data_IF_009085701725
#
_entry.id   IF_009085701725
#
_cell.length_a   1.000
_cell.length_b   1.000
_cell.length_c   1.000
_cell.angle_alpha   90.00
_cell.angle_beta   90.00
_cell.angle_gamma   90.00
#
_symmetry.space_group_name_H-M   'P 1'
#
loop_
_entity.id
_entity.type
_entity.pdbx_description
1 polymer ?
#
# COMPACT_ATOMS: atom_id res chain seq x y z
N UNK A 1 -27.98 -17.02 5.75
CA UNK A 1 -28.70 -15.43 5.81
C UNK A 1 -28.06 -14.13 5.73
N UNK A 2 -26.84 -13.88 5.09
CA UNK A 2 -26.71 -12.34 5.18
C UNK A 2 -26.22 -11.84 3.58
N UNK A 3 -27.03 -12.89 2.60
CA UNK A 3 -27.57 -12.52 0.87
C UNK A 3 -28.51 -11.79 1.05
N UNK A 4 -29.44 -11.42 1.92
CA UNK A 4 -30.90 -10.58 1.52
C UNK A 4 -30.90 -8.67 1.86
N UNK A 5 -30.07 -8.18 2.29
CA UNK A 5 -30.34 -6.68 2.42
C UNK A 5 -29.89 -5.68 1.47
N UNK A 6 -29.20 -5.91 0.65
CA UNK A 6 -28.29 -4.83 -0.15
C UNK A 6 -28.77 -4.55 -1.58
N UNK A 7 -29.67 -4.91 -1.88
CA UNK A 7 -30.51 -4.75 -3.60
C UNK A 7 -31.48 -3.48 -3.99
N UNK A 8 -31.38 -2.57 -3.04
CA UNK A 8 -32.06 -1.57 -3.60
C UNK A 8 -31.40 -0.08 -3.73
N UNK A 9 -30.97 0.74 -4.62
CA UNK A 9 -31.31 1.93 -5.19
C UNK A 9 -29.99 1.85 -6.31
N UNK A 10 -30.60 2.56 -7.11
CA UNK A 10 -29.82 2.67 -8.75
C UNK A 10 -28.97 4.31 -9.21
N UNK A 11 -28.54 4.12 -9.99
CA UNK A 11 -27.84 4.93 -10.87
C UNK A 11 -27.96 6.31 -11.23
N UNK A 12 -26.73 7.04 -10.81
CA UNK A 12 -26.65 7.69 -12.47
C UNK A 12 -25.18 8.75 -11.71
N UNK A 13 -24.74 9.39 -13.19
CA UNK A 13 -23.29 10.22 -13.65
C UNK A 13 -22.11 9.73 -13.27
N UNK A 14 -21.37 10.17 -14.21
CA UNK A 14 -20.23 9.61 -14.14
C UNK A 14 -18.78 10.61 -13.62
N UNK A 15 -18.09 10.38 -12.85
CA UNK A 15 -17.27 11.70 -11.76
C UNK A 15 -17.37 10.76 -10.38
N UNK A 16 -17.17 9.32 -9.81
CA UNK A 16 -17.15 9.71 -8.19
C UNK A 16 -15.56 7.73 -8.05
N UNK A 17 -14.99 7.78 -7.31
CA UNK A 17 -14.26 6.82 -6.85
C UNK A 17 -15.10 5.97 -6.94
N UNK A 18 -14.79 4.99 -8.52
CA UNK A 18 -15.89 4.39 -8.95
C UNK A 18 -16.44 3.04 -7.78
N UNK A 19 -17.50 3.15 -6.91
CA UNK A 19 -18.04 2.15 -7.13
C UNK A 19 -18.31 1.59 -5.38
N UNK A 20 -18.49 2.04 -4.30
CA UNK A 20 -18.92 1.32 -3.35
C UNK A 20 -19.89 -0.02 -3.14
N UNK A 21 -20.37 -0.09 -3.92
CA UNK A 21 -21.47 -1.34 -4.85
C UNK A 21 -21.89 -1.51 -5.84
N UNK A 22 -21.54 -2.69 -6.78
CA UNK A 22 -21.46 -2.67 -7.58
C UNK A 22 -21.90 -4.39 -8.03
N UNK A 23 -23.08 -4.94 -7.91
CA UNK A 23 -23.33 -5.99 -8.43
C UNK A 23 -25.16 -6.07 -9.14
N UNK A 24 -25.28 -5.99 -10.05
CA UNK A 24 -26.96 -6.60 -10.28
C UNK A 24 -26.98 -6.79 -11.99
N UNK A 25 -27.24 -8.18 -11.91
CA UNK A 25 -27.74 -8.57 -13.34
C UNK A 25 -27.18 -8.84 -14.52
N UNK A 26 -27.16 -10.26 -15.20
CA UNK A 26 -27.96 -10.53 -15.91
C UNK A 26 -27.64 -12.41 -15.77
N UNK A 27 -28.96 -13.05 -15.69
CA UNK A 27 -29.42 -14.46 -15.85
C UNK A 27 -30.41 -14.59 -16.27
N UNK A 28 -30.91 -14.41 -17.12
CA UNK A 28 -32.46 -15.41 -17.66
C UNK A 28 -32.43 -14.89 -19.14
N UNK A 29 -32.15 -15.72 -20.07
CA UNK A 29 -33.30 -15.79 -21.32
C UNK A 29 -32.97 -18.08 -21.78
N UNK A 30 -33.87 -18.46 -21.80
CA UNK A 30 -33.60 -19.80 -22.25
C UNK A 30 -34.54 -19.90 -23.69
N UNK A 31 -33.76 -20.95 -24.81
CA UNK A 31 -34.02 -21.43 -25.69
C UNK A 31 -34.29 -21.18 -26.98
N UNK A 32 -34.66 -21.97 -27.93
CA UNK A 32 -34.12 -23.39 -28.42
C UNK A 32 -34.21 -23.25 -30.08
N UNK A 33 -32.66 -24.23 -30.45
CA UNK A 33 -32.46 -24.97 -31.42
C UNK A 33 -32.29 -24.55 -32.71
N UNK A 34 -31.37 -25.72 -33.78
CA UNK A 34 -31.68 -26.16 -34.75
C UNK A 34 -30.49 -26.59 -35.50
N UNK A 35 -30.66 -28.17 -35.78
CA UNK A 35 -29.49 -29.28 -36.17
C UNK A 35 -29.35 -29.37 -37.76
N UNK A 36 -28.29 -29.83 -38.17
CA UNK A 36 -27.75 -30.59 -39.47
C UNK A 36 -27.51 -29.82 -40.31
N UNK A 37 -26.73 -29.67 -41.46
CA UNK A 37 -25.77 -31.02 -41.92
C UNK A 37 -24.95 -30.67 -43.28
N UNK A 38 -23.92 -31.08 -43.37
CA UNK A 38 -23.55 -31.84 -44.84
C UNK A 38 -22.03 -31.41 -45.05
N UNK A 39 -21.23 -32.16 -45.47
CA UNK A 39 -19.71 -32.04 -46.19
C UNK A 39 -20.04 -32.44 -47.90
N UNK A 40 -19.58 -32.43 -48.72
CA UNK A 40 -18.17 -32.70 -49.04
C UNK A 40 -17.44 -32.21 -50.11
N UNK A 41 -15.90 -32.36 -49.87
CA UNK A 41 -14.78 -32.39 -50.61
C UNK A 41 -14.44 -31.33 -51.88
N UNK A 42 -13.02 -31.60 -52.43
CA UNK A 42 -11.73 -30.47 -52.12
C UNK A 42 -11.11 -30.10 -53.53
N UNK A 43 -10.21 -29.34 -52.99
CA UNK A 43 -8.85 -28.52 -54.04
C UNK A 43 -9.24 -27.40 -54.72
N UNK A 44 -8.29 -26.81 -53.95
CA UNK A 44 -7.29 -25.85 -55.06
C UNK A 44 -6.54 -24.71 -54.30
N UNK A 45 -5.27 -25.06 -54.04
CA UNK A 45 -4.70 -23.75 -53.91
C UNK A 45 -4.31 -23.60 -55.49
N UNK A 46 -4.21 -22.07 -56.08
CA UNK A 46 -2.82 -21.35 -55.53
C UNK A 46 -3.23 -19.61 -55.24
N UNK A 47 -2.07 -18.87 -54.66
CA UNK A 47 -1.91 -17.11 -55.54
C UNK A 47 -1.61 -16.32 -54.26
N UNK A 48 -0.73 -15.96 -53.67
CA UNK A 48 -0.45 -15.26 -52.88
C UNK A 48 -1.10 -13.89 -52.90
N UNK A 49 -1.08 -13.02 -52.18
CA UNK A 49 -1.79 -11.58 -52.49
C UNK A 49 -0.95 -10.63 -51.17
N UNK A 50 -0.14 -9.35 -51.89
CA UNK A 50 0.36 -8.87 -50.82
C UNK A 50 -0.24 -7.81 -50.33
N UNK A 51 -0.74 -7.50 -49.37
CA UNK A 51 -1.18 -6.84 -48.15
C UNK A 51 -1.76 -6.96 -46.84
N UNK A 52 -0.59 -6.81 -46.10
CA UNK A 52 -0.22 -6.69 -44.95
C UNK A 52 0.22 -5.09 -44.83
N UNK A 53 -0.79 -4.45 -44.00
CA UNK A 53 -1.29 -3.16 -43.78
C UNK A 53 -0.04 -3.37 -42.00
N UNK A 54 1.15 -2.09 -42.23
CA UNK A 54 1.59 -2.25 -40.96
C UNK A 54 1.58 -1.64 -39.76
N UNK A 55 1.04 -2.67 -38.67
CA UNK A 55 0.98 -2.68 -37.76
C UNK A 55 1.29 -1.63 -37.70
N UNK A 56 0.20 -0.63 -36.96
CA UNK A 56 -0.05 1.09 -36.89
C UNK A 56 1.45 1.04 -35.53
N UNK A 57 2.53 1.26 -35.45
CA UNK A 57 3.65 2.01 -34.22
C UNK A 57 2.84 2.39 -33.03
N UNK A 58 3.16 2.35 -32.09
CA UNK A 58 2.83 2.87 -30.72
C UNK A 58 2.61 4.18 -31.06
N UNK A 59 1.23 4.52 -31.14
CA UNK A 59 1.07 6.21 -30.74
C UNK A 59 1.28 6.69 -29.45
N UNK A 60 3.30 7.12 -29.86
CA UNK A 60 3.76 7.90 -28.48
C UNK A 60 2.66 9.17 -27.81
N UNK A 61 2.58 8.71 -26.53
CA UNK A 61 1.50 9.80 -26.22
C UNK A 61 2.43 10.39 -25.70
N UNK A 62 2.14 11.96 -26.19
CA UNK A 62 2.99 13.61 -25.89
C UNK A 62 3.35 13.05 -24.23
N UNK A 63 4.57 13.31 -24.05
CA UNK A 63 5.48 13.75 -22.82
C UNK A 63 4.30 14.77 -22.16
N UNK A 64 3.77 14.66 -20.75
CA UNK A 64 3.11 15.55 -20.28
C UNK A 64 4.12 16.36 -19.26
N UNK A 65 3.89 17.44 -19.15
CA UNK A 65 5.46 18.28 -18.23
C UNK A 65 4.77 17.64 -17.31
N UNK A 66 5.81 16.95 -16.36
CA UNK A 66 5.49 17.04 -15.14
C UNK A 66 4.94 17.70 -13.80
N UNK A 67 5.47 18.96 -14.50
CA UNK A 67 4.92 20.00 -13.71
C UNK A 67 3.42 20.04 -13.51
N UNK A 68 2.53 19.64 -14.49
CA UNK A 68 1.05 19.55 -14.36
C UNK A 68 0.59 18.39 -13.57
N UNK A 69 1.83 17.18 -13.12
CA UNK A 69 1.13 16.01 -13.07
C UNK A 69 0.93 15.83 -11.12
N UNK A 70 0.36 14.85 -10.81
CA UNK A 70 0.57 14.58 -9.61
C UNK A 70 1.40 12.85 -8.49
N UNK A 71 1.71 12.85 -7.46
CA UNK A 71 2.52 11.78 -7.14
C UNK A 71 1.07 11.65 -5.59
N UNK A 72 0.58 10.41 -5.61
CA UNK A 72 0.31 10.35 -4.58
C UNK A 72 0.39 9.36 -3.11
N UNK A 73 1.11 9.52 -1.72
CA UNK A 73 1.66 8.93 -1.13
C UNK A 73 0.76 8.41 0.21
N UNK A 74 0.75 6.78 0.49
CA UNK A 74 -0.14 6.34 1.07
C UNK A 74 0.82 6.34 2.37
N UNK A 75 0.36 6.99 4.05
CA UNK A 75 1.31 6.69 4.63
C UNK A 75 1.52 5.14 5.41
N UNK A 76 1.48 4.73 5.69
CA UNK A 76 1.78 3.20 6.77
C UNK A 76 1.48 3.35 8.54
N UNK A 77 1.54 2.00 9.03
CA UNK A 77 1.80 2.10 10.60
C UNK A 77 2.70 3.05 10.98
N UNK A 78 2.51 3.62 12.26
CA UNK A 78 3.18 4.86 12.96
C UNK A 78 2.97 6.20 12.35
N UNK A 79 1.93 6.39 11.62
CA UNK A 79 1.34 7.86 10.95
C UNK A 79 0.10 8.05 12.08
N UNK A 80 -0.31 6.84 12.86
CA UNK A 80 -1.99 7.54 13.07
C UNK A 80 -1.37 8.14 14.67
N UNK A 81 -2.44 8.61 15.25
CA UNK A 81 -2.62 9.62 16.23
C UNK A 81 -4.59 10.12 16.45
N UNK A 82 -4.51 10.15 17.99
CA UNK A 82 -6.04 10.36 18.58
C UNK A 82 -6.20 11.74 17.79
N UNK A 83 -7.26 11.90 17.24
CA UNK A 83 -7.93 12.99 16.66
C UNK A 83 -7.74 13.00 15.11
N UNK A 84 -7.41 11.99 14.24
CA UNK A 84 -6.91 12.07 12.90
C UNK A 84 -8.54 11.62 12.57
N UNK A 85 -8.55 12.16 11.50
CA UNK A 85 -10.02 12.31 10.82
C UNK A 85 -10.89 13.34 11.03
N UNK A 86 -10.93 13.99 12.26
CA UNK A 86 -11.54 15.21 12.53
C UNK A 86 -11.72 16.30 11.66
N UNK A 87 -10.65 16.57 10.78
CA UNK A 87 -10.84 17.56 9.60
C UNK A 87 -11.38 17.07 8.51
N UNK A 88 -11.86 15.63 8.50
CA UNK A 88 -12.19 15.16 7.29
C UNK A 88 -13.62 14.71 7.13
N UNK A 89 -14.25 15.18 8.34
CA UNK A 89 -15.84 14.70 8.40
C UNK A 89 -16.78 14.93 7.68
N UNK A 90 -15.96 16.67 7.56
CA UNK A 90 -17.20 17.77 6.42
C UNK A 90 -17.08 17.23 5.20
N UNK A 91 -16.01 16.53 4.21
CA UNK A 91 -16.24 16.07 3.24
C UNK A 91 -16.84 14.70 2.77
N UNK A 92 -17.65 15.01 1.63
CA UNK A 92 -18.49 13.90 0.84
C UNK A 92 -18.27 12.52 1.49
N UNK A 93 -18.78 11.39 1.62
CA UNK A 93 -18.61 9.82 1.65
C UNK A 93 -17.67 9.83 3.09
N UNK A 94 -17.00 10.47 3.62
CA UNK A 94 -16.45 10.24 4.56
C UNK A 94 -17.12 9.69 5.95
N UNK A 95 -17.93 10.11 5.91
CA UNK A 95 -19.00 9.67 7.31
C UNK A 95 -19.25 8.25 7.35
N UNK A 96 -19.70 7.92 5.72
CA UNK A 96 -20.42 6.81 5.02
C UNK A 96 -18.61 5.81 5.05
N UNK A 97 -17.67 5.89 4.79
CA UNK A 97 -16.70 4.79 4.81
C UNK A 97 -16.44 4.47 6.16
N UNK A 98 -16.35 5.40 7.32
CA UNK A 98 -16.33 5.21 8.66
C UNK A 98 -17.90 4.10 8.76
N UNK A 99 -18.61 4.68 8.34
CA UNK A 99 -19.99 3.70 8.99
C UNK A 99 -19.97 2.23 8.43
N UNK A 100 -18.71 2.18 7.04
CA UNK A 100 -18.81 0.58 6.31
C UNK A 100 -17.77 0.46 7.25
N UNK A 101 -16.83 0.79 7.25
CA UNK A 101 -15.71 0.15 8.41
C UNK A 101 -16.05 -0.46 9.51
N UNK A 102 -17.08 0.57 10.58
CA UNK A 102 -17.42 -0.19 11.72
C UNK A 102 -18.32 -1.23 10.96
N UNK A 103 -19.05 -1.39 10.37
CA UNK A 103 -19.71 -2.66 9.92
C UNK A 103 -18.57 -3.88 9.40
N UNK A 104 -17.79 -3.86 8.76
CA UNK A 104 -16.87 -4.60 8.47
C UNK A 104 -15.38 -5.18 9.42
N UNK A 105 -15.50 -4.13 10.91
CA UNK A 105 -14.34 -4.72 11.75
C UNK A 105 -14.83 -4.54 12.64
N UNK A 106 -16.54 -4.39 13.05
CA UNK A 106 -17.50 -4.76 14.17
C UNK A 106 -17.26 -3.97 15.36
N UNK A 107 -16.11 -3.03 15.08
CA UNK A 107 -16.04 -2.31 16.41
C UNK A 107 -16.25 -0.30 15.39
N UNK A 108 -16.51 0.47 16.72
CA UNK A 108 -16.69 2.00 15.89
C UNK A 108 -14.49 2.22 15.83
N UNK A 109 -14.38 2.78 14.50
CA UNK A 109 -13.05 3.19 14.69
C UNK A 109 -13.22 4.53 14.12
N UNK A 110 -14.34 5.35 13.79
CA UNK A 110 -14.20 6.56 14.13
C UNK A 110 -14.21 6.88 15.61
N UNK A 111 -14.61 6.38 16.29
CA UNK A 111 -14.71 6.93 17.77
C UNK A 111 -12.98 6.66 18.21
N UNK A 112 -12.64 5.32 18.46
CA UNK A 112 -10.85 5.39 17.80
C UNK A 112 -10.38 6.07 17.22
N UNK A 113 -10.43 6.39 16.35
CA UNK A 113 -9.70 7.72 15.55
C UNK A 113 -9.73 8.72 16.47
N UNK A 114 -10.98 9.36 16.69
CA UNK A 114 -11.47 10.89 16.91
C UNK A 114 -10.83 11.14 18.55
N UNK A 115 -10.79 10.14 19.49
CA UNK A 115 -10.70 9.95 20.97
C UNK A 115 -10.05 9.43 21.91
N UNK A 116 -9.81 7.93 20.91
CA UNK A 116 -8.62 7.33 21.29
C UNK A 116 -9.46 5.82 22.29
N UNK A 117 -8.95 5.16 23.34
CA UNK A 117 -7.16 5.48 23.89
C UNK A 117 -6.08 5.67 22.93
N UNK A 118 -5.19 6.20 23.22
CA UNK A 118 -4.12 6.45 22.29
C UNK A 118 -3.33 4.91 22.07
N UNK A 119 -3.00 4.35 22.77
CA UNK A 119 -2.69 2.65 23.20
C UNK A 119 -3.19 1.63 22.67
N UNK A 120 -5.05 1.98 22.76
CA UNK A 120 -5.24 0.41 22.13
C UNK A 120 -5.60 1.34 20.40
N UNK A 121 -5.54 2.67 19.69
CA UNK A 121 -5.26 3.14 18.67
C UNK A 121 -3.79 2.62 18.00
N UNK A 122 -2.85 2.67 18.75
CA UNK A 122 -1.46 2.09 18.81
C UNK A 122 -1.35 0.30 18.06
N UNK A 123 -2.25 0.06 18.92
CA UNK A 123 -2.31 -1.46 18.26
C UNK A 123 -2.25 -1.59 16.65
N UNK A 124 -1.44 -2.71 16.83
CA UNK A 124 -1.54 -2.91 14.95
C UNK A 124 -2.86 -3.78 14.24
N UNK A 125 -3.62 -4.25 15.14
CA UNK A 125 -5.18 -4.43 14.57
C UNK A 125 -5.98 -2.99 14.66
N UNK A 126 -5.44 -2.19 15.01
CA UNK A 126 -6.64 -1.38 14.77
C UNK A 126 -5.99 0.43 13.99
N UNK A 127 -4.55 0.64 14.13
CA UNK A 127 -4.18 1.19 13.66
C UNK A 127 -3.61 1.11 11.83
N UNK A 128 -3.74 -0.36 11.76
CA UNK A 128 -3.82 -0.31 10.26
C UNK A 128 -5.13 0.16 9.50
N UNK A 129 -5.96 -0.69 10.23
CA UNK A 129 -7.46 -0.48 9.32
C UNK A 129 -7.87 1.36 9.36
N UNK A 130 -7.42 2.01 10.79
CA UNK A 130 -7.44 3.39 10.93
C UNK A 130 -6.82 4.28 10.21
N UNK A 131 -5.75 3.74 9.96
CA UNK A 131 -4.32 4.84 8.66
C UNK A 131 -5.21 4.34 7.45
N UNK A 132 -5.66 3.32 7.18
CA UNK A 132 -5.93 2.97 5.50
C UNK A 132 -7.40 3.64 5.65
N UNK A 133 -8.42 4.25 6.25
CA UNK A 133 -9.16 4.40 5.90
C UNK A 133 -9.16 6.20 5.95
N UNK A 134 -8.64 6.68 6.86
CA UNK A 134 -8.13 8.05 7.17
C UNK A 134 -7.50 8.00 5.69
N UNK A 135 -6.16 7.63 5.24
CA UNK A 135 -5.45 8.14 4.17
C UNK A 135 -6.75 8.18 3.05
N UNK A 136 -7.82 7.14 2.14
CA UNK A 136 -8.60 7.40 1.53
C UNK A 136 -9.62 8.57 1.95
N UNK A 137 -10.19 8.79 3.08
CA UNK A 137 -11.00 9.87 3.60
C UNK A 137 -9.91 11.16 3.20
N UNK A 138 -8.72 11.11 3.05
CA UNK A 138 -7.72 12.37 3.12
C UNK A 138 -8.09 12.63 1.28
N UNK A 139 -7.79 11.48 0.65
CA UNK A 139 -8.29 11.47 -0.89
C UNK A 139 -9.70 12.32 -1.11
N UNK A 140 -10.35 11.85 -0.41
CA UNK A 140 -12.23 12.65 -0.45
C UNK A 140 -11.81 13.79 -0.47
N UNK A 141 -10.92 14.63 0.40
CA UNK A 141 -10.60 16.03 0.87
C UNK A 141 -10.16 16.83 0.04
N UNK A 142 -8.64 15.61 -0.70
CA UNK A 142 -7.83 16.70 -1.98
C UNK A 142 -8.80 16.75 -2.92
N UNK A 143 -9.45 15.59 -3.31
CA UNK A 143 -10.31 15.51 -4.66
C UNK A 143 -11.30 16.84 -4.86
N UNK A 144 -11.93 17.11 -3.32
CA UNK A 144 -13.02 18.89 -3.20
C UNK A 144 -11.90 19.58 -3.10
N UNK A 145 -11.17 19.93 -3.26
CA UNK A 145 -10.32 20.99 -2.77
C UNK A 145 -9.33 21.20 -4.40
N UNK A 146 -8.53 20.42 -4.42
CA UNK A 146 -8.00 20.52 -5.73
C UNK A 146 -8.27 19.01 -6.50
N UNK A 147 -9.59 18.94 -7.25
CA UNK A 147 -9.84 18.08 -8.13
C UNK A 147 -8.84 17.56 -8.79
N UNK A 148 -7.70 18.11 -9.69
CA UNK A 148 -6.70 18.62 -10.52
C UNK A 148 -6.04 17.26 -10.16
N UNK A 149 -5.07 17.33 -9.08
CA UNK A 149 -4.36 16.79 -7.97
C UNK A 149 -5.12 14.99 -8.17
N UNK A 150 -5.90 14.51 -8.45
CA UNK A 150 -6.88 13.21 -9.20
C UNK A 150 -7.03 13.40 -10.36
N UNK A 151 -7.00 14.16 -10.58
CA UNK A 151 -7.21 13.61 -12.29
C UNK A 151 -5.98 13.68 -13.05
N UNK A 152 -5.07 14.08 -12.50
CA UNK A 152 -3.31 14.28 -12.73
C UNK A 152 -2.26 13.62 -11.89
N UNK A 153 -3.00 12.53 -11.45
CA UNK A 153 -1.97 11.77 -10.95
C UNK A 153 -1.84 10.78 -11.80
N UNK A 154 -0.23 10.71 -12.00
CA UNK A 154 0.11 9.63 -12.70
C UNK A 154 0.98 8.13 -11.92
N UNK A 155 1.44 8.64 -10.53
CA UNK A 155 1.86 7.62 -9.97
C UNK A 155 1.34 7.50 -8.41
N UNK A 156 0.91 6.04 -7.44
CA UNK A 156 0.76 6.83 -6.13
C UNK A 156 1.52 5.47 -5.33
N UNK A 157 2.11 5.63 -4.32
CA UNK A 157 2.71 4.63 -3.25
C UNK A 157 2.13 4.75 -2.18
N UNK A 158 2.34 3.45 -1.41
CA UNK A 158 1.54 3.30 -0.11
C UNK A 158 2.83 2.85 0.79
N UNK A 159 3.09 3.03 2.02
CA UNK A 159 4.22 2.79 2.57
C UNK A 159 3.90 1.36 3.45
N UNK A 160 3.39 0.29 3.25
CA UNK A 160 3.35 -1.36 3.56
C UNK A 160 1.44 -1.14 3.68
N UNK A 161 1.05 -1.01 5.13
CA UNK A 161 -0.50 -1.18 4.88
C UNK A 161 -0.90 -0.06 3.82
N UNK A 162 -0.71 1.17 3.20
CA UNK A 162 -0.66 2.37 2.69
C UNK A 162 -0.77 1.36 1.23
N UNK A 163 -0.11 0.78 1.03
CA UNK A 163 -0.51 -0.12 -0.48
C UNK A 163 -1.48 -0.67 -0.49
N UNK A 164 -2.41 -0.89 0.86
CA UNK A 164 -3.86 -1.26 0.25
C UNK A 164 -4.61 -0.08 -0.08
N UNK A 165 -4.42 0.77 0.74
CA UNK A 165 -5.11 2.85 0.07
C UNK A 165 -4.70 2.72 -1.08
N UNK A 166 -3.26 2.62 -1.74
CA UNK A 166 -2.86 3.58 -2.66
C UNK A 166 -3.89 2.34 -4.29
N UNK A 167 -3.96 1.39 -3.64
CA UNK A 167 -4.80 0.26 -5.23
C UNK A 167 -5.97 0.55 -5.08
N UNK A 168 -6.79 0.74 -4.01
CA UNK A 168 -7.87 1.11 -3.83
C UNK A 168 -8.17 2.33 -4.47
N UNK A 169 -8.05 3.55 -4.54
CA UNK A 169 -7.12 4.89 -5.41
C UNK A 169 -7.05 4.55 -6.45
N UNK A 170 -6.20 3.89 -7.08
CA UNK A 170 -6.00 3.06 -7.83
C UNK A 170 -6.99 2.79 -8.85
N UNK A 171 -8.05 2.36 -8.29
CA UNK A 171 -8.93 1.26 -8.54
C UNK A 171 -8.94 -0.30 -8.75
N UNK A 172 -7.99 -0.58 -8.30
CA UNK A 172 -7.49 -1.97 -8.58
C UNK A 172 -8.56 -2.84 -7.28
N UNK A 173 -8.79 -2.48 -6.45
CA UNK A 173 -9.58 -3.33 -5.36
C UNK A 173 -10.59 -2.12 -4.92
N UNK A 174 -11.87 -2.59 -4.46
CA UNK A 174 -12.90 -1.81 -3.70
C UNK A 174 -12.03 -1.90 -2.03
N UNK A 175 -12.88 -0.78 -1.66
CA UNK A 175 -13.00 -0.09 -0.53
C UNK A 175 -13.64 -1.28 0.39
N UNK A 176 -14.08 -1.97 0.75
CA UNK A 176 -15.11 -2.54 1.56
C UNK A 176 -14.01 -4.13 1.18
N UNK A 177 -13.95 -4.50 0.48
CA UNK A 177 -12.63 -5.80 0.55
C UNK A 177 -11.47 -5.59 0.71
N UNK A 178 -10.72 -4.68 0.24
CA UNK A 178 -9.55 -4.48 1.31
C UNK A 178 -9.67 -4.10 2.15
N UNK A 179 -10.47 -3.18 2.69
CA UNK A 179 -10.35 -2.77 4.66
C UNK A 179 -10.52 -4.15 4.76
N UNK A 180 -11.79 -5.66 4.11
CA UNK A 180 -11.45 -6.51 4.95
C UNK A 180 -9.95 -7.76 5.13
N UNK A 181 -9.03 -7.45 3.73
CA UNK A 181 -7.95 -7.86 3.49
C UNK A 181 -6.80 -7.16 4.57
N UNK A 182 -6.98 -6.28 4.91
CA UNK A 182 -6.04 -4.64 5.78
C UNK A 182 -6.35 -5.62 7.56
N UNK A 183 -8.33 -5.81 7.84
CA UNK A 183 -8.57 -6.21 8.57
C UNK A 183 -7.92 -7.39 9.27
N UNK A 184 -7.89 -8.66 8.17
CA UNK A 184 -7.23 -10.00 8.27
C UNK A 184 -5.16 -10.01 8.51
N UNK A 185 -5.38 -8.83 7.64
CA UNK A 185 -3.70 -8.61 7.64
C UNK A 185 -3.18 -7.96 8.92
N UNK A 186 -3.94 -7.34 9.77
CA UNK A 186 -3.93 -6.44 10.81
C UNK A 186 -3.50 -7.58 12.27
N UNK A 187 -4.93 -8.33 11.97
CA UNK A 187 -5.25 -9.36 13.06
C UNK A 187 -4.18 -10.61 13.24
N UNK A 188 -3.75 -10.91 11.91
CA UNK A 188 -2.81 -12.36 11.79
C UNK A 188 -1.29 -11.73 12.15
N UNK A 189 -0.88 -10.22 11.45
CA UNK A 189 0.38 -9.97 12.27
C UNK A 189 0.21 -9.47 13.55
N UNK A 190 -0.51 -9.16 14.49
CA UNK A 190 -0.77 -8.98 15.78
C UNK A 190 -0.56 -9.98 16.23
N UNK A 191 -0.94 -11.57 15.72
CA UNK A 191 -0.50 -12.75 16.75
C UNK A 191 0.04 -13.31 16.43
N UNK A 192 0.95 -12.78 15.14
CA UNK A 192 2.33 -13.40 14.99
C UNK A 192 3.73 -12.81 15.78
N UNK A 193 3.48 -11.75 15.78
CA UNK A 193 3.63 -10.42 16.75
C UNK A 193 3.73 -11.46 18.11
N UNK A 194 2.91 -11.60 18.93
CA UNK A 194 2.62 -12.54 19.78
C UNK A 194 3.89 -13.78 20.30
N UNK A 195 3.56 -14.53 19.13
CA UNK A 195 4.60 -15.72 19.16
C UNK A 195 6.09 -15.66 19.78
N UNK A 196 6.94 -14.70 19.34
CA UNK A 196 7.83 -14.33 20.12
C UNK A 196 8.43 -12.84 19.98
N UNK A 197 8.82 -12.61 21.30
CA UNK A 197 9.42 -11.15 21.65
C UNK A 197 10.20 -10.86 20.57
N UNK A 198 9.92 -9.84 19.59
CA UNK A 198 10.67 -9.52 18.36
C UNK A 198 9.88 -7.38 18.68
N UNK A 199 10.84 -6.99 17.72
CA UNK A 199 10.89 -5.38 16.86
C UNK A 199 11.21 -5.17 15.87
N UNK A 200 11.52 -3.67 16.00
CA UNK A 200 11.51 -3.06 15.25
C UNK A 200 12.64 -2.03 15.46
N UNK A 201 13.71 -1.64 14.67
CA UNK A 201 15.06 -0.70 15.06
C UNK A 201 15.45 0.28 13.84
N UNK A 202 14.81 1.68 14.31
CA UNK A 202 15.16 2.76 13.05
C UNK A 202 16.81 2.79 13.29
N UNK A 203 17.92 2.96 12.12
CA UNK A 203 19.16 2.90 12.23
C UNK A 203 19.33 3.81 11.25
N UNK A 204 20.04 4.73 11.20
CA UNK A 204 21.19 5.66 10.43
C UNK A 204 22.48 5.36 10.61
N UNK A 205 22.89 5.02 9.72
CA UNK A 205 23.95 4.27 9.39
C UNK A 205 25.00 5.74 8.76
N UNK A 206 26.53 5.12 8.76
CA UNK A 206 27.13 6.02 8.13
C UNK A 206 27.01 5.46 6.84
N UNK A 207 28.03 6.14 5.42
CA UNK A 207 28.16 5.17 4.09
C UNK A 207 29.20 3.87 4.08
N UNK A 208 29.97 3.63 5.39
CA UNK A 208 30.57 2.73 5.74
C UNK A 208 30.14 1.34 6.50
N UNK A 209 28.17 1.97 6.75
CA UNK A 209 27.89 0.77 7.36
C UNK A 209 27.02 -0.29 6.79
N UNK A 210 27.64 -1.66 7.69
CA UNK A 210 27.68 -2.60 7.06
C UNK A 210 26.19 -3.09 7.63
N UNK A 211 24.92 -2.86 7.31
CA UNK A 211 24.02 -3.57 7.60
C UNK A 211 23.57 -5.06 7.71
N UNK A 212 24.00 -5.72 6.61
CA UNK A 212 23.89 -7.07 6.13
C UNK A 212 25.07 -7.93 7.04
N UNK A 213 25.90 -7.22 7.70
CA UNK A 213 26.73 -7.62 8.13
C UNK A 213 26.46 -7.74 9.68
N UNK A 214 25.77 -6.35 10.26
CA UNK A 214 25.17 -5.95 11.49
C UNK A 214 24.06 -7.39 11.84
N UNK A 215 23.60 -7.30 10.93
CA UNK A 215 22.38 -8.28 11.50
C UNK A 215 23.15 -10.01 11.29
N UNK A 216 23.58 -10.30 10.37
CA UNK A 216 24.34 -11.30 10.70
C UNK A 216 25.08 -11.56 11.64
N UNK A 217 25.96 -11.04 12.37
CA UNK A 217 26.48 -10.74 13.74
C UNK A 217 25.48 -10.63 14.94
N UNK A 218 24.59 -9.82 14.54
CA UNK A 218 23.20 -10.12 15.34
C UNK A 218 22.50 -11.45 15.87
N UNK A 219 22.37 -12.35 14.76
CA UNK A 219 21.89 -13.30 14.07
C UNK A 219 22.90 -14.38 15.32
N UNK A 220 24.39 -14.51 14.75
CA UNK A 220 25.00 -15.27 15.39
C UNK A 220 25.11 -15.14 16.99
N UNK A 221 25.15 -13.70 17.65
CA UNK A 221 24.99 -13.74 18.68
C UNK A 221 23.79 -14.21 19.21
N UNK A 222 22.59 -14.12 18.84
CA UNK A 222 21.36 -14.72 19.18
C UNK A 222 21.54 -16.68 19.43
N UNK A 223 22.30 -16.90 18.21
CA UNK A 223 22.99 -18.59 18.04
C UNK A 223 23.70 -18.53 19.28
N UNK A 224 24.36 -17.80 19.75
CA UNK A 224 25.31 -17.97 21.47
C UNK A 224 24.81 -17.95 22.15
N UNK A 225 22.99 -17.55 22.65
CA UNK A 225 22.41 -17.06 23.69
C UNK A 225 21.50 -18.26 23.37
N UNK A 226 21.70 -19.72 22.83
CA UNK A 226 20.88 -20.81 22.12
C UNK A 226 19.45 -20.53 21.40
N UNK A 227 19.17 -19.50 20.85
CA UNK A 227 18.10 -19.34 19.72
C UNK A 227 18.14 -19.74 18.86
N UNK A 228 17.25 -21.16 18.46
CA UNK A 228 17.24 -21.81 17.42
C UNK A 228 16.99 -20.45 16.27
N UNK A 229 17.23 -20.48 15.13
CA UNK A 229 16.61 -19.78 13.62
C UNK A 229 16.41 -18.17 14.04
N UNK A 230 17.50 -17.45 14.84
CA UNK A 230 17.18 -15.94 14.58
C UNK A 230 16.95 -15.22 13.71
N UNK A 231 16.12 -14.41 13.92
CA UNK A 231 15.65 -13.24 12.75
C UNK A 231 16.31 -12.58 12.63
N UNK A 232 17.16 -11.30 11.77
CA UNK A 232 17.32 -9.62 12.22
C UNK A 232 17.66 -9.86 10.74
N UNK A 233 16.80 -8.76 10.34
CA UNK A 233 17.76 -8.13 8.65
C UNK A 233 16.76 -6.88 8.84
N UNK A 234 17.25 -6.26 7.50
CA UNK A 234 16.23 -5.08 7.22
C UNK A 234 15.14 -4.91 6.70
N UNK A 235 14.09 -4.46 7.43
CA UNK A 235 12.74 -4.46 7.13
C UNK A 235 12.31 -3.33 6.72
N UNK A 236 12.94 -2.12 6.59
CA UNK A 236 12.57 -1.32 5.64
C UNK A 236 13.67 -0.21 5.28
N UNK A 237 13.87 0.31 3.92
CA UNK A 237 14.92 1.13 3.54
C UNK A 237 13.81 2.38 3.27
N UNK A 238 14.36 3.40 3.89
CA UNK A 238 13.50 4.53 4.19
C UNK A 238 14.35 5.81 3.58
N UNK A 239 15.85 5.90 3.27
CA UNK A 239 16.32 7.13 2.37
C UNK A 239 17.74 6.43 2.74
N UNK A 240 18.52 7.30 1.87
CA UNK A 240 20.20 7.00 1.92
C UNK A 240 20.83 6.77 3.43
N UNK A 241 21.22 5.96 3.86
CA UNK A 241 21.84 5.37 4.94
C UNK A 241 20.34 5.03 5.98
N UNK A 242 19.41 5.05 5.61
CA UNK A 242 17.71 5.04 6.78
C UNK A 242 17.29 4.33 6.41
N UNK A 243 17.46 3.26 7.79
CA UNK A 243 16.46 1.49 7.20
C UNK A 243 15.68 1.34 8.83
N UNK A 244 15.08 0.87 8.76
CA UNK A 244 14.85 -0.30 9.95
C UNK A 244 15.34 -1.45 9.71
N UNK A 245 15.83 -2.09 10.76
CA UNK A 245 16.44 -3.21 10.92
C UNK A 245 15.09 -4.24 12.03
N UNK A 246 14.78 -5.13 11.71
CA UNK A 246 13.69 -5.90 12.51
C UNK A 246 14.23 -7.46 12.63
N UNK A 247 13.75 -7.93 13.68
CA UNK A 247 13.77 -9.55 14.33
C UNK A 247 13.71 -9.95 15.62
N UNK A 248 14.33 -10.59 16.82
CA UNK A 248 14.18 -11.06 17.68
C UNK A 248 14.57 -10.21 18.40
N UNK A 249 14.34 -9.91 20.09
CA UNK A 249 14.73 -8.80 20.74
C UNK A 249 15.88 -8.55 21.33
N UNK A 250 16.63 -10.11 21.37
CA UNK A 250 18.18 -10.17 21.65
C UNK A 250 18.34 -9.13 20.96
N UNK A 251 18.48 -9.88 19.47
CA UNK A 251 19.13 -9.36 17.98
C UNK A 251 19.41 -8.18 17.93
N UNK A 252 17.98 -6.87 18.38
CA UNK A 252 18.35 -5.69 18.29
C UNK A 252 19.06 -4.97 19.38
N UNK A 253 18.77 -5.77 20.89
CA UNK A 253 19.81 -4.71 22.13
C UNK A 253 21.40 -5.37 21.56
N UNK A 254 21.14 -6.09 20.65
CA UNK A 254 22.59 -6.82 20.38
C UNK A 254 23.13 -5.12 19.28
N UNK A 255 22.38 -4.85 18.92
CA UNK A 255 22.76 -3.57 17.73
C UNK A 255 22.96 -2.56 18.13
N UNK A 256 21.97 -2.45 18.85
CA UNK A 256 21.78 -0.94 19.95
C UNK A 256 23.12 -1.16 20.58
N UNK A 257 23.82 -2.00 21.41
CA UNK A 257 25.00 -2.04 22.22
C UNK A 257 26.43 -1.88 21.28
N UNK A 258 26.29 -2.41 20.17
CA UNK A 258 27.07 -2.36 19.14
C UNK A 258 27.25 -1.67 18.17
N UNK A 259 26.55 -0.23 18.36
CA UNK A 259 25.89 0.90 17.43
C UNK A 259 27.44 1.60 17.02
N UNK A 260 27.70 1.78 17.79
CA UNK A 260 29.15 2.70 17.34
C UNK A 260 30.30 1.50 16.47
N UNK A 261 30.23 0.58 16.31
CA UNK A 261 31.35 -0.44 16.48
C UNK A 261 30.60 -0.96 14.76
N UNK A 262 29.23 -0.88 15.15
CA UNK A 262 28.54 -0.87 13.46
C UNK A 262 28.29 0.06 12.50
N UNK A 263 29.32 0.95 12.79
CA UNK A 263 29.10 2.27 12.35
C UNK A 263 27.75 3.16 12.31
N UNK A 264 26.66 2.66 13.13
CA UNK A 264 25.38 3.37 13.28
C UNK A 264 25.55 4.57 14.12
N UNK A 265 24.80 5.69 13.41
CA UNK A 265 25.15 7.22 13.94
C UNK A 265 24.04 7.44 15.12
N UNK A 266 22.73 6.47 14.71
CA UNK A 266 21.40 6.77 15.53
C UNK A 266 20.65 5.38 15.66
N UNK A 267 20.69 5.21 16.82
CA UNK A 267 19.26 3.64 16.72
C UNK A 267 18.38 4.17 17.55
N UNK A 268 16.99 3.65 17.40
CA UNK A 268 15.79 3.57 18.09
C UNK A 268 15.10 3.18 18.00
N UNK A 269 14.82 2.41 19.19
CA UNK A 269 13.48 1.32 18.85
C UNK A 269 12.24 2.16 18.92
N UNK A 270 10.98 1.27 17.49
CA UNK A 270 9.69 1.72 17.14
C UNK A 270 8.90 1.07 18.41
N UNK A 271 8.13 1.61 18.52
CA UNK A 271 6.97 1.25 19.70
C UNK A 271 5.99 0.72 18.78
N UNK A 272 6.11 -0.66 18.12
CA UNK A 272 5.83 -1.47 17.61
C UNK A 272 5.31 -3.01 17.88
N UNK A 273 4.50 -3.77 17.90
CA UNK A 273 4.53 -5.11 18.86
C UNK A 273 4.84 -6.25 18.28
N UNK A 274 5.94 -6.03 17.32
CA UNK A 274 6.79 -6.92 16.91
C UNK A 274 7.63 -6.74 15.24
N UNK A 275 8.18 -7.95 14.82
CA UNK A 275 9.32 -7.75 13.75
C UNK A 275 8.45 -7.41 12.20
N UNK A 276 7.72 -6.76 12.15
CA UNK A 276 7.33 -6.75 10.65
C UNK A 276 8.37 -6.55 9.89
N UNK A 277 7.31 -7.26 8.11
CA UNK A 277 8.46 -7.23 6.91
C UNK A 277 10.09 -8.06 7.21
N UNK A 278 9.63 -9.05 8.24
CA UNK A 278 10.50 -10.56 8.08
C UNK A 278 9.78 -11.89 7.98
N UNK A 279 10.65 -12.80 8.23
CA UNK A 279 9.91 -14.08 8.29
C UNK A 279 9.21 -14.05 9.66
N UNK A 280 9.59 -13.24 10.28
CA UNK A 280 8.42 -13.69 11.74
C UNK A 280 7.17 -13.38 11.59
N UNK A 281 6.97 -12.78 9.92
CA UNK A 281 5.33 -12.77 9.57
C UNK A 281 5.30 -13.63 8.47
N UNK A 282 5.51 -14.91 8.78
CA UNK A 282 5.05 -16.11 8.19
C UNK A 282 3.99 -16.34 8.37
N UNK A 283 3.69 -16.32 9.64
CA UNK A 283 1.90 -17.21 9.67
C UNK A 283 0.72 -16.00 9.20
N UNK A 284 1.27 -14.83 9.35
CA UNK A 284 0.47 -14.10 8.49
C UNK A 284 -0.05 -13.80 6.94
N UNK A 285 0.84 -14.94 6.26
CA UNK A 285 0.91 -15.01 4.93
C UNK A 285 -0.40 -15.86 4.03
N UNK A 286 -0.31 -17.07 4.85
CA UNK A 286 -1.66 -17.54 4.40
C UNK A 286 -3.23 -16.84 4.79
N UNK A 287 -3.39 -16.89 5.98
CA UNK A 287 -4.63 -16.29 6.31
C UNK A 287 -4.78 -14.70 5.18
N UNK A 288 -4.10 -14.09 4.91
CA UNK A 288 -3.98 -12.53 3.47
C UNK A 288 -3.91 -13.81 2.56
N UNK A 289 -2.96 -14.37 2.04
CA UNK A 289 -3.83 -15.47 0.94
C UNK A 289 -5.09 -15.36 0.52
N UNK A 290 -5.78 -16.04 1.43
CA UNK A 290 -6.74 -16.86 1.20
C UNK A 290 -7.71 -15.77 0.95
N UNK A 291 -7.80 -14.31 1.73
CA UNK A 291 -8.86 -13.51 1.84
C UNK A 291 -8.46 -13.11 0.62
N UNK A 292 -7.07 -12.65 -0.02
CA UNK A 292 -6.81 -12.13 -1.29
C UNK A 292 -6.98 -13.11 -2.72
N UNK A 293 -7.86 -14.64 -2.22
CA UNK A 293 -8.56 -15.24 -3.53
C UNK A 293 -9.88 -15.07 -3.94
N UNK A 294 -10.04 -14.60 -3.01
CA UNK A 294 -11.72 -13.91 -2.63
C UNK A 294 -12.13 -12.65 -3.08
N UNK A 295 -11.60 -11.68 -2.91
CA UNK A 295 -11.43 -10.01 -3.45
C UNK A 295 -11.05 -10.27 -4.63
N UNK A 296 -11.81 -9.14 -5.28
CA UNK A 296 -11.58 -8.39 -6.63
C UNK A 296 -10.94 -7.64 -6.82
N UNK A 297 -9.76 -8.23 -7.50
CA UNK A 297 -8.52 -7.29 -7.80
C UNK A 297 -8.30 -7.35 -9.14
N UNK A 298 -8.21 -6.19 -9.65
CA UNK A 298 -7.80 -5.41 -11.04
C UNK A 298 -6.62 -4.94 -11.06
N UNK A 299 -5.77 -4.66 -12.49
CA UNK A 299 -5.02 -4.07 -12.87
C UNK A 299 -5.24 -2.04 -12.68
N UNK A 300 -4.04 -1.31 -11.51
CA UNK A 300 -4.43 -0.60 -11.25
C UNK A 300 -4.55 0.80 -12.79
N UNK A 301 -5.50 1.44 -12.74
CA UNK A 301 -5.84 2.41 -13.41
C UNK A 301 -4.44 3.69 -13.93
N UNK A 302 -3.76 4.01 -12.32
CA UNK A 302 -2.31 4.80 -12.72
C UNK A 302 -1.08 3.55 -12.20
N UNK A 303 -0.07 4.40 -12.21
CA UNK A 303 1.22 3.35 -11.86
C UNK A 303 1.08 3.80 -10.22
N UNK A 304 0.96 2.16 -9.50
CA UNK A 304 0.90 2.12 -8.12
C UNK A 304 2.28 1.31 -7.70
N UNK A 305 3.50 1.54 -7.04
CA UNK A 305 4.31 0.92 -7.00
C UNK A 305 4.41 0.04 -5.85
N UNK A 306 5.25 -1.00 -5.77
CA UNK A 306 5.39 -2.02 -5.04
C UNK A 306 6.13 -1.87 -3.75
N UNK A 307 6.25 -2.02 -2.53
CA UNK A 307 7.06 -2.43 -1.88
C UNK A 307 8.23 -3.09 -1.91
N UNK A 308 7.77 -4.56 -2.55
CA UNK A 308 8.58 -5.68 -2.29
C UNK A 308 9.93 -5.75 -2.94
N UNK A 309 9.45 -5.01 -4.26
CA UNK A 309 11.06 -4.56 -5.42
C UNK A 309 10.38 -2.74 -6.11
N UNK A 310 9.86 -2.33 -5.22
CA UNK A 310 9.92 -0.92 -6.24
C UNK A 310 9.62 -0.58 -7.22
N UNK A 311 8.76 -1.88 -7.96
CA UNK A 311 8.43 -1.70 -9.56
C UNK A 311 6.77 -1.63 -9.14
N UNK A 312 6.36 -0.93 -10.73
CA UNK A 312 5.02 -0.79 -11.26
C UNK A 312 4.64 -2.40 -10.71
N UNK A 313 3.03 -2.08 -10.21
CA UNK A 313 2.10 -2.80 -10.40
C UNK A 313 1.82 -3.56 -12.02
N UNK A 314 1.96 -4.78 -12.89
CA UNK A 314 1.61 -4.74 -14.16
C UNK A 314 0.32 -5.99 -14.18
N UNK A 315 -0.14 -6.38 -13.24
CA UNK A 315 -1.59 -7.53 -13.48
C UNK A 315 -1.81 -7.81 -12.13
N UNK A 316 -3.15 -7.71 -12.39
CA UNK A 316 -4.25 -8.65 -10.94
C UNK A 316 -3.54 -9.87 -10.06
N UNK A 317 -3.00 -10.70 -10.96
CA UNK A 317 -1.98 -12.30 -10.37
C UNK A 317 -0.59 -11.42 -9.60
N UNK A 318 -0.36 -10.05 -10.30
CA UNK A 318 1.11 -9.52 -9.59
C UNK A 318 0.72 -9.22 -8.38
N UNK A 319 -0.19 -7.96 -8.37
CA UNK A 319 -0.71 -7.73 -7.53
C UNK A 319 -1.32 -8.71 -6.51
N UNK A 320 -1.68 -9.67 -6.35
CA UNK A 320 -1.95 -10.68 -5.05
C UNK A 320 -1.03 -11.19 -4.50
N UNK A 321 0.05 -11.87 -5.20
CA UNK A 321 1.41 -11.98 -4.96
C UNK A 321 2.27 -11.17 -4.72
N UNK A 322 2.38 -10.11 -4.70
CA UNK A 322 3.49 -9.04 -4.11
C UNK A 322 2.66 -8.43 -2.78
N UNK A 323 1.05 -8.54 -2.86
CA UNK A 323 0.32 -7.90 -1.27
C UNK A 323 0.71 -9.06 -0.44
N UNK A 324 1.09 -10.93 -0.57
CA UNK A 324 1.07 -11.66 0.25
C UNK A 324 2.80 -11.62 0.71
N UNK A 325 3.81 -11.52 -0.39
CA UNK A 325 5.06 -11.83 0.15
C UNK A 325 5.48 -10.56 0.81
N UNK A 326 4.91 -9.28 0.74
CA UNK A 326 5.11 -7.88 1.02
C UNK A 326 5.15 -8.23 2.78
N UNK A 327 3.97 -8.89 3.42
CA UNK A 327 4.23 -9.05 4.80
C UNK A 327 5.75 -9.61 5.35
N UNK A 328 6.17 -10.54 4.60
CA UNK A 328 7.73 -10.80 4.92
C UNK A 328 9.11 -10.55 4.21
N UNK A 329 8.85 -9.42 2.98
CA UNK A 329 9.77 -9.01 2.70
C UNK A 329 9.90 -6.93 3.45
N UNK A 330 10.55 -6.86 3.23
CA UNK A 330 11.67 -5.53 3.07
C UNK A 330 10.90 -4.68 2.27
N UNK A 331 10.28 -3.61 3.22
CA UNK A 331 9.54 -2.23 2.12
C UNK A 331 10.64 -1.58 1.61
N UNK A 332 10.62 -1.53 0.38
CA UNK A 332 11.34 -0.89 -0.77
C UNK A 332 11.63 0.29 -0.49
N UNK A 333 11.08 1.56 0.42
CA UNK A 333 10.63 2.86 -0.04
C UNK A 333 11.67 3.57 -0.78
N UNK A 334 12.86 3.94 -0.26
CA UNK A 334 13.79 4.72 -0.36
C UNK A 334 14.01 4.37 -2.47
N UNK A 335 13.85 2.73 -2.53
CA UNK A 335 13.88 2.32 -4.15
C UNK A 335 12.32 2.92 -4.65
N UNK A 336 11.34 2.90 -4.14
CA UNK A 336 10.25 3.42 -4.52
C UNK A 336 10.34 5.24 -5.49
N UNK A 337 11.18 5.58 -4.28
CA UNK A 337 11.20 6.90 -4.31
C UNK A 337 12.21 7.39 -5.30
N UNK A 338 13.36 6.33 -5.70
CA UNK A 338 13.73 6.69 -6.77
C UNK A 338 13.39 6.70 -8.11
N UNK A 339 12.47 5.51 -8.20
CA UNK A 339 11.38 4.79 -9.11
C UNK A 339 10.54 6.36 -9.96
N UNK A 340 10.15 6.87 -8.54
CA UNK A 340 9.39 8.01 -9.28
C UNK A 340 9.82 9.30 -9.48
N UNK A 341 10.77 9.70 -8.55
CA UNK A 341 11.08 11.12 -8.97
C UNK A 341 12.54 10.91 -9.67
N UNK A 342 13.52 9.95 -10.24
CA UNK A 342 14.21 10.07 -11.30
C UNK A 342 13.96 10.67 -12.51
N UNK A 343 14.32 11.74 -12.57
CA UNK A 343 14.48 12.72 -13.80
C UNK A 343 15.55 12.90 -14.41
N UNK A 344 15.95 13.19 -15.55
CA UNK A 344 16.68 14.01 -16.21
C UNK A 344 16.88 15.39 -15.83
N UNK A 345 18.49 15.56 -15.96
CA UNK A 345 18.71 17.27 -15.39
C UNK A 345 17.86 18.44 -15.86
N UNK A 346 17.19 19.18 -15.51
CA UNK A 346 16.64 20.16 -16.16
C UNK A 346 15.02 19.91 -16.28
N UNK A 347 14.21 18.62 -16.10
CA UNK A 347 12.76 17.94 -15.94
C UNK A 347 12.40 18.80 -14.54
N UNK A 348 11.25 19.24 -14.61
CA UNK A 348 10.26 19.19 -13.67
C UNK A 348 9.65 18.29 -12.72
N UNK A 349 9.55 18.61 -11.29
CA UNK A 349 8.61 17.42 -10.71
C UNK A 349 7.37 17.59 -10.18
N UNK A 350 6.58 16.07 -10.75
CA UNK A 350 5.30 16.72 -10.16
C UNK A 350 5.03 16.96 -8.76
N UNK A 351 3.65 17.43 -8.47
CA UNK A 351 3.11 17.53 -6.82
C UNK A 351 2.94 16.47 -6.67
N UNK A 352 3.70 16.25 -4.66
CA UNK A 352 3.65 15.44 -4.29
C UNK A 352 2.36 14.98 -3.20
N UNK A 353 1.42 14.85 -2.92
CA UNK A 353 0.56 14.46 -1.97
C UNK A 353 0.50 13.59 -0.97
N UNK A 354 1.24 13.58 0.47
CA UNK A 354 0.97 12.54 1.13
C UNK A 354 -0.59 12.87 1.78
N UNK A 355 -0.93 11.77 1.87
CA UNK A 355 -2.92 11.57 1.67
C UNK A 355 -2.82 10.22 2.81
N UNK A 356 -3.25 11.42 4.19
CA UNK A 356 -3.19 10.57 5.24
C UNK A 356 -2.62 11.09 6.44
N UNK A 357 -2.89 10.44 7.94
CA UNK A 357 -2.32 10.69 8.97
C UNK A 357 -0.87 10.88 8.88
N UNK A 358 -0.22 12.35 9.24
CA UNK A 358 1.41 12.03 9.81
C UNK A 358 1.94 12.86 8.50
N UNK A 359 3.26 13.29 8.64
CA UNK A 359 3.78 13.73 7.14
C UNK A 359 5.05 13.02 7.55
N UNK A 360 5.35 11.57 7.60
CA UNK A 360 6.21 11.11 8.12
C UNK A 360 7.34 10.51 6.51
N UNK A 361 6.41 10.18 5.40
CA UNK A 361 6.59 10.05 3.58
C UNK A 361 7.54 11.35 2.99
N UNK A 362 6.82 12.49 3.46
CA UNK A 362 7.14 13.89 3.25
C UNK A 362 8.87 13.89 3.89
N UNK A 363 8.88 13.41 5.15
CA UNK A 363 10.08 13.58 5.91
C UNK A 363 11.46 12.33 5.39
N UNK A 364 10.55 11.63 4.45
CA UNK A 364 11.11 10.57 3.83
C UNK A 364 12.28 11.00 2.50
N UNK A 365 10.78 11.78 1.99
CA UNK A 365 11.28 12.01 0.39
C UNK A 365 11.88 13.40 0.61
N UNK A 366 11.61 13.98 1.40
CA UNK A 366 12.93 15.20 1.70
C UNK A 366 14.97 14.65 1.84
N UNK A 367 14.77 13.27 2.33
CA UNK A 367 15.81 12.71 2.56
C UNK A 367 16.38 12.11 1.26
N UNK A 368 15.45 11.34 0.25
CA UNK A 368 15.41 11.01 -0.91
C UNK A 368 16.02 11.86 -1.93
N UNK A 369 15.00 13.03 -2.43
CA UNK A 369 15.02 14.00 -3.35
C UNK A 369 14.68 14.76 -2.86
N UNK A 370 15.49 16.02 -2.52
CA UNK A 370 14.81 17.55 -2.11
C UNK A 370 13.89 18.20 -2.77
N UNK A 371 14.49 18.10 -4.34
CA UNK A 371 14.05 18.95 -5.20
C UNK A 371 12.41 18.49 -5.39
N UNK A 372 12.44 17.29 -5.20
CA UNK A 372 11.18 16.28 -5.79
C UNK A 372 10.44 17.15 -4.10
N UNK A 373 10.85 17.42 -3.10
CA UNK A 373 10.16 17.57 -1.73
C UNK A 373 9.68 19.20 -2.06
N UNK A 374 10.13 20.04 -3.00
CA UNK A 374 9.74 21.55 -3.08
C UNK A 374 8.55 21.54 -3.29
N UNK A 375 7.48 20.41 -4.21
CA UNK A 375 6.51 20.52 -4.39
C UNK A 375 5.83 19.53 -3.63
N UNK A 376 6.36 19.10 -2.68
CA UNK A 376 5.34 18.42 -1.94
C UNK A 376 4.43 18.96 -0.58
N UNK A 377 3.26 18.48 -0.40
CA UNK A 377 2.43 18.93 0.42
C UNK A 377 1.62 17.90 1.23
N UNK A 378 1.38 18.07 2.53
CA UNK A 378 0.33 17.18 3.30
C UNK A 378 -1.11 17.58 3.16
N UNK A 379 -1.85 16.72 3.07
CA UNK A 379 -3.10 16.32 3.28
C UNK A 379 -3.70 16.57 5.15
N UNK A 380 -3.70 17.44 5.42
CA UNK A 380 -4.58 18.01 6.98
C UNK A 380 -5.49 16.69 6.97
N UNK A 381 -5.33 16.20 8.37
CA UNK A 381 -6.69 15.34 8.63
C UNK A 381 -7.26 15.69 10.06
N UNK A 382 -6.85 16.81 10.24
CA UNK A 382 -7.31 17.32 11.78
C UNK A 382 -7.83 18.90 11.18
N UNK A 383 -8.92 19.40 12.39
CA UNK A 383 -9.42 20.79 12.07
C UNK A 383 -7.97 21.39 12.35
N UNK A 384 -8.00 22.78 11.70
CA UNK A 384 -6.46 24.02 12.26
C UNK A 384 -7.64 24.47 13.33
N UNK A 385 -7.81 23.55 14.66
CA UNK A 385 -8.72 24.59 15.88
C UNK A 385 -7.99 23.62 17.25
N UNK A 386 -6.49 23.70 17.28
CA UNK A 386 -5.75 23.84 18.92
C UNK A 386 -4.74 24.63 19.13
#
# INVERSE_FOLDING_TARGET
MLASVAVRMAASSRGKVRSLVSLSRTLSTNKPGSTAGGYPHPAEAPASSPNSEPAAAPQWRPKKDPSGCSVLLFPGQGSQFVGMGRGLLKYPNVKEMFTVAQKILGYDLLSLCLEGPEDELQKTVHCQPAVFVTSLAAVERLNQENPKAIEMCVAAAGFSVGEFAALVFSGAMNFAEALYAVKVRAETMQKASELVPSGMLSVIGRPQAQYNYACLQAKEHCKSLGMENPVCSVANYLFPDGRVIAGHQQALDFLQENSRRLKFMRTKTLPVSGAFHTELMASATEPLREVLRQVEVRRPEISVYSNVDGKRYMNESHVRRQLVKQLVSPVKWEQTLHEIYERTQGQHFPHTYEVGPGRQLGATLQKCNRKAYQTYAHVEVTTYED
#
